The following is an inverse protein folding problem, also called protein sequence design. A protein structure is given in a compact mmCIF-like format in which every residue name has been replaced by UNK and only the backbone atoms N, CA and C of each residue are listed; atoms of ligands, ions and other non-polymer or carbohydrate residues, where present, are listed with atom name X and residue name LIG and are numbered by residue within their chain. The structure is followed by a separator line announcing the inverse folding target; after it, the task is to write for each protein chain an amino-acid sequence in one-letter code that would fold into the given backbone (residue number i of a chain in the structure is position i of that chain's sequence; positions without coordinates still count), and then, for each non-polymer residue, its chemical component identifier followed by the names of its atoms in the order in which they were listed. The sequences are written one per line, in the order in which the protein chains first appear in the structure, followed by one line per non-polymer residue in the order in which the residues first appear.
data_IF_845243278371
#
_entry.id   IF_845243278371
#
_cell.length_a   1.000
_cell.length_b   1.000
_cell.length_c   1.000
_cell.angle_alpha   90.00
_cell.angle_beta   90.00
_cell.angle_gamma   90.00
#
_symmetry.space_group_name_H-M   'P 1'
#
loop_
_entity.id
_entity.type
_entity.pdbx_description
1 polymer ?
#
# COMPACT_ATOMS: atom_id res chain seq x y z
N UNK A 1 -9.15 -9.75 14.20
CA UNK A 1 -8.52 -9.08 12.77
C UNK A 1 -9.84 -10.24 12.12
N UNK A 2 -10.31 -9.32 11.02
CA UNK A 2 -11.79 -9.88 10.36
C UNK A 2 -11.11 -10.84 9.65
N UNK A 3 -12.01 -12.20 9.82
CA UNK A 3 -11.06 -13.57 8.67
C UNK A 3 -12.54 -13.99 7.79
N UNK A 4 -13.58 -13.22 7.29
CA UNK A 4 -14.32 -13.79 6.75
C UNK A 4 -13.71 -13.45 5.19
N UNK A 5 -13.37 -15.05 4.55
CA UNK A 5 -12.97 -14.45 3.02
C UNK A 5 -13.96 -13.06 1.93
N UNK A 6 -14.94 -13.07 2.69
CA UNK A 6 -15.09 -11.20 1.96
C UNK A 6 -14.58 -10.13 2.39
N UNK A 7 -13.90 -9.90 3.23
CA UNK A 7 -13.41 -8.64 3.97
C UNK A 7 -12.03 -9.33 4.15
N UNK A 8 -10.96 -9.78 3.76
CA UNK A 8 -9.34 -10.32 4.22
C UNK A 8 -9.14 -8.74 4.32
N UNK A 9 -8.95 -8.61 5.63
CA UNK A 9 -7.91 -7.58 6.30
C UNK A 9 -6.35 -8.25 6.58
N UNK A 10 -5.63 -7.10 6.32
CA UNK A 10 -4.01 -7.21 6.98
C UNK A 10 -3.40 -6.42 8.09
N UNK A 11 -3.02 -7.76 9.28
CA UNK A 11 -2.43 -7.29 10.26
C UNK A 11 -1.47 -6.32 10.44
N UNK A 12 -1.43 -5.40 11.11
CA UNK A 12 -0.60 -4.47 11.55
C UNK A 12 -0.26 -2.90 10.82
N UNK A 13 0.37 -1.67 11.40
CA UNK A 13 1.09 -1.30 10.33
C UNK A 13 1.45 -1.33 9.04
N UNK A 14 1.47 -0.26 7.87
CA UNK A 14 1.77 -0.73 6.45
C UNK A 14 2.38 0.35 5.62
N UNK A 15 2.92 0.17 4.86
CA UNK A 15 4.20 1.06 4.24
C UNK A 15 3.46 0.89 2.35
N UNK A 16 3.41 1.69 1.90
CA UNK A 16 3.36 1.23 0.32
C UNK A 16 4.62 1.94 -0.67
N UNK A 17 5.25 0.98 -1.30
CA UNK A 17 6.53 1.33 -2.22
C UNK A 17 5.71 1.37 -3.92
N UNK A 18 6.23 2.56 -4.86
CA UNK A 18 5.89 2.38 -5.73
C UNK A 18 7.25 2.07 -6.58
N UNK A 19 7.44 1.15 -7.39
CA UNK A 19 8.26 0.94 -8.39
C UNK A 19 8.07 1.20 -9.52
N UNK A 20 9.19 1.98 -9.92
CA UNK A 20 9.62 2.30 -11.43
C UNK A 20 10.06 1.16 -12.53
N UNK A 21 9.52 1.41 -13.35
CA UNK A 21 10.72 0.49 -14.90
C UNK A 21 11.83 1.30 -14.65
N UNK A 22 12.94 0.63 -16.01
CA UNK A 22 13.79 1.61 -16.41
C UNK A 22 13.96 2.87 -17.28
N UNK A 23 12.15 2.90 -17.62
CA UNK A 23 12.09 4.15 -18.55
C UNK A 23 11.35 5.11 -17.76
N UNK A 24 11.30 4.60 -16.24
CA UNK A 24 10.87 5.60 -15.44
C UNK A 24 9.43 5.87 -15.22
N UNK A 25 8.43 5.03 -15.65
CA UNK A 25 6.98 4.93 -15.68
C UNK A 25 6.20 4.13 -14.75
N UNK A 26 5.82 3.70 -14.05
CA UNK A 26 4.89 2.93 -12.87
C UNK A 26 5.03 1.74 -13.49
N UNK A 27 5.86 0.78 -12.32
CA UNK A 27 5.64 -0.62 -12.83
C UNK A 27 4.55 -1.56 -12.02
N UNK A 28 4.76 -1.31 -10.87
CA UNK A 28 4.28 -1.75 -9.53
C UNK A 28 3.83 -1.28 -8.54
N UNK A 29 2.98 -1.50 -7.48
CA UNK A 29 3.25 -0.78 -6.02
C UNK A 29 3.21 -2.54 -5.05
N UNK A 30 3.88 -2.14 -3.98
CA UNK A 30 3.81 -3.12 -2.91
C UNK A 30 3.54 -2.81 -1.53
N UNK A 31 2.78 -3.37 -1.36
CA UNK A 31 2.22 -3.29 0.06
C UNK A 31 3.00 -3.77 1.19
N UNK A 32 3.88 -3.44 2.28
CA UNK A 32 4.51 -4.18 3.27
C UNK A 32 4.46 -3.62 4.37
N UNK A 33 5.11 -4.40 5.59
CA UNK A 33 4.49 -3.51 6.94
C UNK A 33 5.27 -2.41 7.09
N UNK A 34 5.32 -1.66 7.94
CA UNK A 34 5.67 -0.40 7.95
C UNK A 34 6.66 -0.43 8.40
N UNK A 35 7.58 -1.28 9.14
CA UNK A 35 8.76 -1.50 9.35
C UNK A 35 9.99 -2.15 8.31
N UNK A 36 9.24 -2.57 7.30
CA UNK A 36 10.12 -3.00 6.28
C UNK A 36 10.62 -1.77 5.04
N UNK A 37 11.91 -2.08 4.75
CA UNK A 37 12.80 -0.91 3.65
C UNK A 37 12.72 -2.09 2.26
N UNK A 38 11.57 -1.15 1.29
CA UNK A 38 11.79 -1.83 -0.16
C UNK A 38 12.67 -1.22 -1.15
N UNK A 39 12.95 -1.04 -1.69
CA UNK A 39 13.11 -0.40 -3.50
C UNK A 39 11.72 0.20 -3.74
N UNK A 40 11.96 1.61 -3.83
CA UNK A 40 11.12 2.55 -4.87
C UNK A 40 10.56 3.36 -3.95
N UNK A 41 9.32 4.60 -4.45
CA UNK A 41 8.72 5.85 -3.84
C UNK A 41 8.56 5.07 -3.00
N UNK A 42 8.24 5.62 -1.65
CA UNK A 42 7.54 5.60 -0.13
C UNK A 42 6.16 6.22 -0.57
N UNK A 43 5.02 5.78 -0.73
CA UNK A 43 3.95 6.67 -1.15
C UNK A 43 2.74 7.09 0.38
N UNK A 44 3.19 6.43 1.44
CA UNK A 44 2.44 6.70 2.44
C UNK A 44 3.72 8.10 3.55
N UNK A 45 2.98 9.00 3.68
CA UNK A 45 4.12 10.04 4.35
C UNK A 45 3.38 10.45 5.71
N UNK A 46 3.50 10.92 7.09
CA UNK A 46 3.70 11.70 8.07
C UNK A 46 2.48 12.91 7.77
N UNK A 47 1.34 13.37 7.58
CA UNK A 47 0.71 14.43 7.45
C UNK A 47 0.09 15.21 8.95
N UNK A 48 0.09 13.77 9.99
CA UNK A 48 -0.21 14.24 11.75
C UNK A 48 0.49 13.80 12.55
N UNK A 49 0.94 14.24 13.25
CA UNK A 49 1.81 13.42 14.43
C UNK A 49 1.15 13.93 15.68
N UNK A 50 0.69 13.19 16.59
CA UNK A 50 0.28 13.51 18.38
C UNK A 50 -0.93 14.75 17.74
N UNK A 51 -1.44 14.94 16.75
CA UNK A 51 -2.73 15.74 16.30
C UNK A 51 -2.22 17.05 16.13
N UNK A 52 -0.44 17.24 15.59
CA UNK A 52 -0.22 18.66 15.27
C UNK A 52 0.20 18.40 14.10
N UNK A 53 -0.59 19.51 13.12
CA UNK A 53 0.23 19.07 11.26
C UNK A 53 1.73 19.40 11.63
N UNK A 54 2.42 17.94 10.49
CA UNK A 54 3.76 18.10 10.77
C UNK A 54 4.25 17.84 9.24
N UNK A 55 3.50 18.61 8.27
CA UNK A 55 3.74 18.42 6.42
C UNK A 55 3.02 19.62 6.41
N UNK A 56 4.31 20.44 5.45
CA UNK A 56 4.21 21.20 4.70
C UNK A 56 3.28 21.18 3.06
N UNK A 57 1.83 21.85 3.94
CA UNK A 57 1.06 22.01 2.85
C UNK A 57 1.18 22.46 1.41
N UNK A 58 0.79 22.07 0.21
CA UNK A 58 1.87 22.37 -0.59
C UNK A 58 0.83 23.67 -1.47
N UNK A 59 1.23 24.33 -2.22
CA UNK A 59 0.07 25.13 -3.28
C UNK A 59 -0.90 24.60 -3.88
N UNK A 60 -1.56 24.88 -4.90
CA UNK A 60 -2.77 24.30 -5.81
C UNK A 60 -1.61 23.95 -6.75
N UNK A 61 -0.88 25.10 -7.85
CA UNK A 61 -0.25 24.71 -8.70
C UNK A 61 0.76 23.65 -8.28
N UNK A 62 1.28 23.23 -7.20
CA UNK A 62 1.92 22.08 -7.16
C UNK A 62 1.31 21.06 -6.95
N UNK A 63 0.07 20.30 -6.47
CA UNK A 63 -0.92 19.73 -6.39
C UNK A 63 -0.77 19.12 -7.89
N UNK A 64 -1.43 20.09 -8.92
CA UNK A 64 -1.82 20.70 -10.12
C UNK A 64 -0.84 19.47 -11.08
N UNK A 65 0.95 20.16 -10.66
CA UNK A 65 2.12 19.85 -11.26
C UNK A 65 2.28 17.60 -10.73
N UNK A 66 1.87 18.38 -9.84
CA UNK A 66 2.35 16.36 -8.87
C UNK A 66 1.06 15.77 -9.73
N UNK A 67 0.18 15.90 -10.22
CA UNK A 67 -1.12 15.29 -10.66
C UNK A 67 -0.74 14.76 -12.23
N UNK A 68 -0.25 16.04 -12.41
CA UNK A 68 -0.26 15.75 -14.01
C UNK A 68 1.32 14.67 -14.52
N UNK A 69 2.72 15.11 -13.39
CA UNK A 69 3.70 13.83 -13.34
C UNK A 69 2.58 13.10 -13.34
N UNK A 70 2.40 12.24 -12.08
CA UNK A 70 1.97 11.02 -12.09
C UNK A 70 1.10 10.79 -12.64
N UNK A 71 -0.01 11.45 -13.85
CA UNK A 71 -0.04 10.72 -15.22
C UNK A 71 0.58 10.59 -16.15
N UNK A 72 1.47 11.55 -16.06
CA UNK A 72 2.47 11.03 -17.33
C UNK A 72 3.69 9.53 -16.91
N UNK A 73 3.76 9.27 -15.94
CA UNK A 73 4.46 8.66 -15.10
C UNK A 73 3.54 6.75 -15.26
N UNK A 74 1.99 7.17 -15.10
CA UNK A 74 1.22 5.95 -15.61
C UNK A 74 1.52 5.73 -16.80
N UNK A 75 1.66 3.94 -17.35
CA UNK A 75 1.75 3.50 -18.75
C UNK A 75 0.14 3.68 -19.35
N UNK A 76 0.37 3.61 -20.65
CA UNK A 76 -1.12 3.97 -21.24
C UNK A 76 -2.25 2.73 -20.84
N UNK A 77 -1.69 1.38 -21.36
CA UNK A 77 -2.81 0.66 -20.49
C UNK A 77 -3.57 0.47 -19.53
N UNK A 78 -2.99 1.15 -18.45
CA UNK A 78 -3.43 1.50 -16.86
C UNK A 78 -4.60 2.98 -17.26
N UNK A 79 -4.43 3.77 -18.16
CA UNK A 79 -5.37 4.97 -18.20
C UNK A 79 -6.52 4.98 -19.57
N UNK A 80 -6.50 3.85 -19.90
CA UNK A 80 -7.97 3.59 -20.74
C UNK A 80 -9.13 4.03 -19.63
N UNK A 81 -10.16 4.55 -20.36
CA UNK A 81 -11.58 4.96 -19.68
C UNK A 81 -12.23 3.69 -19.99
N UNK A 82 -12.01 2.65 -21.22
CA UNK A 82 -12.64 1.61 -21.39
C UNK A 82 -11.82 0.35 -21.15
N UNK A 83 -12.01 -0.72 -20.33
CA UNK A 83 -11.07 -1.73 -20.25
C UNK A 83 -9.80 -1.73 -20.41
N UNK A 84 -9.61 -0.66 -19.22
CA UNK A 84 -8.28 -0.75 -18.71
C UNK A 84 -7.39 -2.02 -18.09
N UNK A 85 -6.06 -2.15 -18.58
CA UNK A 85 -5.73 -3.13 -17.88
C UNK A 85 -5.18 -2.98 -16.05
N UNK A 86 -5.05 -3.96 -15.55
CA UNK A 86 -4.99 -3.89 -13.83
C UNK A 86 -3.95 -3.74 -13.46
N UNK A 87 -3.45 -2.61 -12.97
CA UNK A 87 -1.96 -2.28 -11.95
C UNK A 87 -1.33 -3.22 -11.07
N UNK A 88 -0.63 -3.57 -11.41
CA UNK A 88 0.10 -4.69 -10.30
C UNK A 88 -0.14 -4.28 -8.74
N UNK A 89 -0.56 -4.69 -8.28
CA UNK A 89 -0.62 -4.00 -6.35
C UNK A 89 0.07 -5.45 -6.03
N UNK A 90 1.14 -5.78 -5.43
CA UNK A 90 1.61 -6.94 -4.85
C UNK A 90 1.31 -7.11 -3.44
N UNK A 91 1.67 -8.18 -2.68
CA UNK A 91 2.37 -7.60 -0.90
C UNK A 91 3.94 -8.02 -0.83
N UNK A 92 4.24 -8.05 0.25
CA UNK A 92 5.71 -8.35 0.30
C UNK A 92 5.99 -10.09 0.86
N UNK A 93 6.64 -10.48 1.21
CA UNK A 93 6.69 -11.58 1.51
C UNK A 93 6.69 -11.80 3.24
N UNK A 94 7.08 -10.56 3.76
CA UNK A 94 7.29 -10.56 5.67
C UNK A 94 5.51 -9.93 5.59
N UNK A 95 4.71 -9.57 4.89
CA UNK A 95 3.62 -9.07 5.34
C UNK A 95 2.61 -10.39 5.21
N UNK A 96 2.57 -11.25 4.15
CA UNK A 96 1.83 -12.63 3.73
C UNK A 96 2.31 -13.28 4.68
N UNK A 97 3.86 -13.38 5.55
CA UNK A 97 3.95 -14.37 6.41
C UNK A 97 3.03 -13.79 8.07
N UNK A 98 3.45 -12.24 8.50
CA UNK A 98 2.91 -12.12 9.24
C UNK A 98 1.42 -11.91 9.39
N UNK A 99 0.26 -12.34 7.94
CA UNK A 99 -0.37 -12.24 8.04
C UNK A 99 -1.01 -13.65 8.42
N UNK A 100 -0.38 -14.71 7.96
CA UNK A 100 -0.55 -16.19 8.32
C UNK A 100 -0.61 -16.39 9.99
N UNK A 101 0.90 -15.93 10.00
CA UNK A 101 0.89 -16.60 11.80
C UNK A 101 0.29 -15.45 12.85
N UNK A 102 -0.53 -14.57 12.71
CA UNK A 102 -1.77 -13.41 13.02
C UNK A 102 -3.20 -14.47 13.01
N UNK A 103 -3.38 -14.86 11.53
CA UNK A 103 -4.54 -15.79 11.63
C UNK A 103 -4.25 -16.97 12.66
N UNK A 104 -3.38 -17.99 12.32
CA UNK A 104 -3.27 -18.73 12.95
C UNK A 104 -3.05 -18.74 14.58
N UNK A 105 -3.23 -17.19 15.05
CA UNK A 105 -2.66 -16.98 16.27
C UNK A 105 -4.08 -16.70 17.05
N UNK A 106 -4.94 -16.17 16.44
CA UNK A 106 -6.12 -16.40 16.12
C UNK A 106 -7.23 -17.25 16.75
N UNK A 107 -7.17 -18.49 15.73
CA UNK A 107 -7.51 -19.61 15.95
C UNK A 107 -6.94 -20.42 17.07
N UNK A 108 -6.25 -19.96 17.71
CA UNK A 108 -5.50 -20.56 18.81
C UNK A 108 -6.03 -20.25 19.83
N UNK A 109 -6.58 -19.06 19.62
CA UNK A 109 -7.24 -18.43 20.89
C UNK A 109 -8.57 -18.94 21.09
N UNK A 110 -9.00 -18.73 19.97
CA UNK A 110 -10.63 -19.11 19.80
C UNK A 110 -10.72 -20.61 20.42
N UNK A 111 -9.97 -21.32 20.38
CA UNK A 111 -10.31 -23.13 20.37
C UNK A 111 -10.10 -23.60 21.82
N UNK A 112 -8.77 -22.11 22.47
CA UNK A 112 -8.56 -22.25 23.81
C UNK A 112 -9.31 -21.70 24.60
N UNK A 113 -10.69 -20.65 23.95
CA UNK A 113 -11.47 -19.74 24.75
C UNK A 113 -12.71 -20.61 24.82
N UNK A 114 -12.99 -21.67 24.03
CA UNK A 114 -14.18 -22.73 23.99
C UNK A 114 -13.78 -24.46 24.64
N UNK A 115 -12.83 -24.18 24.85
CA UNK A 115 -12.61 -25.79 25.87
C UNK A 115 -12.62 -25.04 27.58
#
# INVERSE_FOLDING_TARGET
MKLSDEKITYPGRKQVYRQRDERGKFKRDIICRADEELEGEKLLVDVMRNGELCYDLPPIDRIKEKAMRNLSGLPEEYKRLIDPEEYPVLRSKQLEEFKRETEERILRMEIAEHE
#
